data_IF_942311123071
#
_entry.id   IF_942311123071
#
_cell.length_a   1.000
_cell.length_b   1.000
_cell.length_c   1.000
_cell.angle_alpha   90.00
_cell.angle_beta   90.00
_cell.angle_gamma   90.00
#
_symmetry.space_group_name_H-M   'P 1'
#
loop_
_entity.id
_entity.type
_entity.pdbx_description
1 polymer ?
#
# COMPACT_ATOMS: atom_id res chain seq x y z
N UNK A 1 18.28 1.22 -9.52
CA UNK A 1 16.40 0.86 -10.32
C UNK A 1 15.94 0.67 -9.19
N UNK A 2 14.83 1.66 -8.93
CA UNK A 2 13.88 1.36 -7.80
C UNK A 2 13.00 0.17 -7.98
N UNK A 3 12.69 -0.27 -6.73
CA UNK A 3 12.36 -1.32 -6.72
C UNK A 3 10.54 -1.03 -6.09
N UNK A 4 10.74 0.04 -5.71
CA UNK A 4 8.77 0.72 -5.19
C UNK A 4 8.90 1.72 -5.69
N UNK A 5 7.51 2.43 -5.91
CA UNK A 5 7.11 3.97 -6.04
C UNK A 5 6.09 4.49 -5.00
N UNK A 6 6.31 5.76 -4.67
CA UNK A 6 5.08 6.58 -4.01
C UNK A 6 5.13 7.08 -5.11
N UNK A 7 3.75 7.68 -5.59
CA UNK A 7 3.10 8.13 -6.50
C UNK A 7 2.73 9.30 -6.30
N UNK A 8 2.39 9.92 -5.35
CA UNK A 8 2.47 11.22 -4.78
C UNK A 8 2.81 11.10 -2.96
N UNK A 9 2.95 12.47 -3.00
CA UNK A 9 4.04 13.25 -1.81
C UNK A 9 2.72 12.72 -0.55
N UNK A 10 1.87 12.61 -0.86
CA UNK A 10 0.96 12.64 0.57
C UNK A 10 0.65 10.57 0.55
N UNK A 11 0.87 10.33 -0.02
CA UNK A 11 0.71 8.76 -0.24
C UNK A 11 1.30 8.19 1.07
N UNK A 12 1.03 7.16 1.66
CA UNK A 12 0.84 5.95 2.80
C UNK A 12 1.27 4.68 2.18
N UNK A 13 1.24 4.58 1.00
CA UNK A 13 1.63 3.35 0.27
C UNK A 13 2.63 3.84 -0.98
N UNK A 14 3.21 2.51 -1.45
CA UNK A 14 4.02 2.17 -2.27
C UNK A 14 3.93 0.96 -3.08
N UNK A 15 3.84 1.04 -4.47
CA UNK A 15 3.55 0.28 -5.08
C UNK A 15 5.24 -0.53 -5.98
N UNK A 16 5.05 -1.95 -5.77
CA UNK A 16 6.34 -2.85 -6.26
C UNK A 16 6.53 -2.00 -7.49
N UNK A 17 7.06 -2.21 -8.24
CA UNK A 17 8.26 -2.53 -9.63
C UNK A 17 8.36 -3.46 -10.30
N UNK A 18 8.66 -4.59 -9.30
CA UNK A 18 8.87 -6.16 -9.47
C UNK A 18 8.53 -6.91 -8.39
N UNK A 19 8.68 -8.27 -8.44
CA UNK A 19 8.52 -8.86 -7.17
C UNK A 19 9.27 -8.88 -6.55
N UNK A 20 8.92 -8.70 -5.46
CA UNK A 20 10.04 -8.07 -4.03
C UNK A 20 9.75 -9.70 -3.02
N UNK A 21 10.66 -10.12 -2.47
CA UNK A 21 11.13 -11.10 -1.58
C UNK A 21 10.97 -10.50 -0.28
N UNK A 22 10.30 -11.53 0.25
CA UNK A 22 9.74 -11.40 1.96
C UNK A 22 11.17 -10.62 2.35
N UNK A 23 10.65 -10.02 3.45
CA UNK A 23 11.76 -9.31 4.76
C UNK A 23 12.96 -8.76 3.96
N UNK A 24 12.79 -8.23 2.11
CA UNK A 24 13.88 -7.54 1.82
C UNK A 24 13.53 -6.15 2.21
N UNK A 25 14.85 -5.41 2.23
CA UNK A 25 14.84 -3.99 2.80
C UNK A 25 14.79 -3.06 1.05
N UNK A 26 13.63 -2.28 0.73
CA UNK A 26 13.62 -1.49 0.08
C UNK A 26 13.82 -0.04 0.27
N UNK A 27 14.22 1.07 -0.44
CA UNK A 27 14.68 2.40 -0.29
C UNK A 27 12.96 2.82 -1.50
N UNK A 28 12.49 3.57 -0.36
CA UNK A 28 11.06 4.63 -1.22
C UNK A 28 11.19 6.21 -0.98
N UNK A 29 11.34 6.64 -1.85
CA UNK A 29 11.28 8.06 -1.10
C UNK A 29 11.87 8.67 -0.22
N UNK A 30 13.61 7.95 0.16
CA UNK A 30 14.17 8.12 1.19
C UNK A 30 13.77 7.24 2.32
N UNK A 31 12.99 6.72 2.53
CA UNK A 31 12.57 6.04 3.37
C UNK A 31 13.08 4.47 3.41
N UNK A 32 14.01 3.59 4.48
CA UNK A 32 13.41 2.56 4.35
C UNK A 32 12.93 1.72 4.90
N UNK A 33 12.07 0.41 4.31
CA UNK A 33 10.99 -0.14 4.54
C UNK A 33 11.55 -1.76 4.43
N UNK A 34 11.00 -2.24 5.43
CA UNK A 34 11.17 -3.68 5.26
C UNK A 34 10.02 -4.41 5.31
N UNK A 35 9.96 -5.14 4.04
CA UNK A 35 8.97 -6.04 3.84
C UNK A 35 8.40 -6.93 4.75
N UNK A 36 6.61 -7.83 4.96
CA UNK A 36 6.51 -8.50 5.76
C UNK A 36 6.41 -9.87 5.90
N UNK A 37 6.14 -9.78 4.23
CA UNK A 37 6.00 -10.91 3.31
C UNK A 37 6.46 -10.44 1.74
N UNK A 38 6.65 -11.48 0.82
CA UNK A 38 6.40 -11.60 -0.38
C UNK A 38 5.66 -10.16 -0.97
N UNK A 39 5.79 -9.52 -1.97
CA UNK A 39 4.63 -7.98 -2.34
C UNK A 39 5.22 -8.43 -3.76
N UNK A 40 4.13 -8.78 -4.86
CA UNK A 40 4.08 -9.15 -5.87
C UNK A 40 4.00 -8.10 -6.85
N UNK A 41 4.76 -7.99 -7.94
CA UNK A 41 4.74 -6.45 -9.14
C UNK A 41 3.23 -5.75 -9.31
N UNK A 42 2.75 -4.67 -9.12
CA UNK A 42 1.83 -4.00 -9.13
C UNK A 42 0.90 -3.81 -7.80
N UNK A 43 1.66 -4.91 -7.11
CA UNK A 43 0.86 -4.98 -5.72
C UNK A 43 1.23 -3.56 -4.65
N UNK A 44 0.59 -3.04 -3.65
CA UNK A 44 1.21 -2.03 -2.93
C UNK A 44 1.25 -2.16 -1.13
N UNK A 45 2.12 -1.69 -0.88
CA UNK A 45 2.53 -2.40 0.42
C UNK A 45 2.46 -0.61 1.60
N UNK A 46 2.50 -0.97 3.13
CA UNK A 46 2.15 0.19 3.59
C UNK A 46 3.21 0.63 3.90
N UNK A 47 3.78 1.93 3.82
CA UNK A 47 4.64 2.29 4.08
C UNK A 47 5.04 3.35 5.69
N UNK A 48 4.20 3.41 6.37
CA UNK A 48 3.83 4.21 8.05
C UNK A 48 3.12 2.38 8.11
N UNK A 49 3.10 2.21 9.46
CA UNK A 49 1.75 1.72 10.23
C UNK A 49 0.78 2.10 10.38
N UNK A 50 -0.39 1.55 9.81
CA UNK A 50 -1.61 1.93 10.21
C UNK A 50 -2.97 2.00 11.05
N UNK A 51 -3.27 2.53 11.75
CA UNK A 51 -4.25 1.67 13.07
C UNK A 51 -5.41 1.40 11.66
N UNK A 52 -6.44 0.40 12.59
CA UNK A 52 -7.62 0.28 12.30
C UNK A 52 -8.62 1.63 11.88
N UNK A 53 -9.13 1.63 10.71
CA UNK A 53 -9.81 2.85 10.54
C UNK A 53 -8.34 3.86 9.68
N UNK A 54 -7.67 3.88 9.70
CA UNK A 54 -7.17 4.88 9.00
C UNK A 54 -6.93 4.75 7.54
N UNK A 55 -6.34 5.70 6.90
CA UNK A 55 -6.70 5.97 5.46
C UNK A 55 -6.19 5.18 4.85
N UNK A 56 -6.03 4.62 3.69
CA UNK A 56 -5.14 4.29 3.19
C UNK A 56 -4.89 5.54 1.66
N UNK A 57 -3.88 5.95 1.50
CA UNK A 57 -3.73 6.90 0.69
C UNK A 57 -3.09 6.75 -0.62
N UNK A 58 -3.71 6.73 -1.40
CA UNK A 58 -2.64 6.56 -2.71
C UNK A 58 -3.14 7.63 -3.91
N UNK A 59 -2.12 8.50 -4.87
CA UNK A 59 -2.14 9.50 -5.70
C UNK A 59 -2.95 10.38 -4.71
N UNK A 60 -2.40 10.83 -3.69
CA UNK A 60 -3.01 11.54 -2.83
C UNK A 60 -4.46 11.72 -2.53
N UNK A 61 -5.05 10.21 -2.33
CA UNK A 61 -6.71 10.71 -2.30
C UNK A 61 -6.71 9.34 -1.12
N UNK A 62 -8.06 9.47 -0.56
CA UNK A 62 -8.03 8.36 0.39
C UNK A 62 -8.80 6.88 -0.07
N UNK A 63 -8.60 6.20 -0.62
CA UNK A 63 -8.91 4.86 -1.67
C UNK A 63 -9.54 4.15 -0.52
N UNK A 64 -9.11 3.92 0.23
CA UNK A 64 -9.48 2.67 1.42
C UNK A 64 -9.03 3.46 2.68
N UNK A 65 -9.46 2.65 3.84
CA UNK A 65 -9.25 2.50 5.06
C UNK A 65 -9.32 0.96 5.50
N UNK A 66 -8.31 1.07 6.76
CA UNK A 66 -7.69 0.08 7.06
C UNK A 66 -9.05 -0.69 8.40
N UNK A 67 -8.78 -2.07 7.69
CA UNK A 67 -9.93 -3.02 8.52
C UNK A 67 -9.45 -3.78 9.94
N UNK A 68 -8.08 -3.72 9.97
CA UNK A 68 -7.40 -3.97 11.79
C UNK A 68 -5.83 -2.92 10.92
N UNK A 69 -5.13 -3.28 12.42
CA UNK A 69 -3.98 -2.72 12.13
C UNK A 69 -3.05 -3.62 10.91
N UNK A 70 -2.48 -2.05 10.30
CA UNK A 70 -1.07 -3.04 9.20
C UNK A 70 0.34 -2.59 9.59
N UNK A 71 0.79 -3.07 9.37
CA UNK A 71 2.03 -2.76 9.83
C UNK A 71 3.08 -2.15 8.43
N UNK A 72 3.85 -1.13 8.93
CA UNK A 72 4.90 -0.93 7.92
C UNK A 72 5.40 -1.87 6.91
N UNK A 73 5.46 -2.41 5.62
CA UNK A 73 5.85 -2.81 4.64
C UNK A 73 4.74 -4.43 5.19
N UNK A 74 3.70 -4.01 5.35
CA UNK A 74 2.68 -5.03 5.13
C UNK A 74 1.59 -4.67 3.86
N UNK A 75 1.28 -6.30 2.70
CA UNK A 75 0.74 -5.35 1.45
C UNK A 75 -1.08 -4.84 2.58
N UNK A 76 -1.39 -4.30 1.72
CA UNK A 76 -2.70 -3.52 1.33
C UNK A 76 -3.32 -4.62 0.06
N UNK A 77 -4.74 -5.25 1.22
CA UNK A 77 -5.73 -6.03 0.07
C UNK A 77 -6.97 -6.27 1.10
N UNK A 78 -7.64 -6.93 0.50
CA UNK A 78 -9.16 -6.71 1.00
C UNK A 78 -9.27 -7.47 2.19
N UNK A 79 -8.14 -8.31 2.60
CA UNK A 79 -8.55 -9.13 4.28
C UNK A 79 -8.26 -7.79 5.11
N UNK A 80 -7.20 -6.77 4.95
CA UNK A 80 -7.06 -6.22 5.63
C UNK A 80 -7.48 -4.16 5.50
N UNK A 81 -7.92 -4.58 4.37
CA UNK A 81 -8.37 -2.98 3.94
C UNK A 81 -9.81 -2.81 3.25
N UNK A 82 -10.45 -1.83 2.98
CA UNK A 82 -11.84 -2.28 2.55
C UNK A 82 -11.74 -0.59 1.59
N UNK A 83 -12.31 -1.15 0.65
CA UNK A 83 -12.17 0.68 -0.34
C UNK A 83 -13.38 1.37 -0.07
N UNK A 84 -12.77 2.83 -0.33
CA UNK A 84 -13.51 3.54 -0.11
C UNK A 84 -14.70 4.25 -1.17
N UNK A 85 -14.78 4.05 -1.75
CA UNK A 85 -15.25 3.61 -2.85
C UNK A 85 -16.02 3.00 -3.22
N UNK A 86 -16.60 1.82 -2.68
CA UNK A 86 -17.45 0.61 -3.30
C UNK A 86 -18.72 0.92 -3.49
N UNK A 87 -19.04 2.16 -3.27
CA UNK A 87 -20.44 2.89 -3.44
C UNK A 87 -20.20 3.42 -5.34
N UNK A 88 -18.92 3.66 -5.37
CA UNK A 88 -18.71 3.91 -7.08
C UNK A 88 -17.99 2.86 -8.03
N UNK A 89 -17.17 2.01 -7.41
CA UNK A 89 -16.59 0.81 -8.40
C UNK A 89 -17.56 -0.13 -8.80
N UNK A 90 -18.85 -0.47 -7.95
CA UNK A 90 -19.72 -1.30 -8.64
C UNK A 90 -19.91 -0.61 -10.21
N UNK A 91 -19.21 -0.21 -10.88
CA UNK A 91 -19.49 -0.01 -12.53
C UNK A 91 -18.52 0.68 -12.79
N UNK A 92 -17.26 0.88 -12.16
CA UNK A 92 -16.19 1.11 -12.71
C UNK A 92 -15.03 -0.04 -13.26
N UNK A 93 -15.42 0.24 -13.50
CA UNK A 93 -14.76 -0.52 -13.64
C UNK A 93 -14.18 -0.96 -13.17
N UNK A 94 -14.51 -1.02 -13.76
CA UNK A 94 -13.91 -1.38 -13.49
C UNK A 94 -13.34 -1.98 -14.05
#
# INVERSE_FOLDING_TARGET
MQDAIKIHSRDNVAVALRDLPAHAEVEVAGQRIRLQQEVGRGHKFALTPLATDALVIKYGLPIAHATQPISSGEIIHSSNARTNLSDVDEYDYQ
#
